data_IF_388533625048
#
_entry.id   IF_388533625048
#
_cell.length_a   1.000
_cell.length_b   1.000
_cell.length_c   1.000
_cell.angle_alpha   90.00
_cell.angle_beta   90.00
_cell.angle_gamma   90.00
#
_symmetry.space_group_name_H-M   'P 1'
#
loop_
_entity.id
_entity.type
_entity.pdbx_description
1 polymer ?
#
# COMPACT_ATOMS: atom_id res chain seq x y z
N UNK A 1 -2.45 8.64 -2.62
CA UNK A 1 -2.33 7.55 -2.64
C UNK A 1 -2.00 6.70 -1.75
N UNK A 2 -2.13 5.54 -0.90
CA UNK A 2 -1.28 5.26 0.09
C UNK A 2 -0.76 3.81 -0.60
N UNK A 3 0.60 3.41 -0.69
CA UNK A 3 1.15 2.21 -0.83
C UNK A 3 1.74 1.36 0.28
N UNK A 4 1.47 -0.07 0.45
CA UNK A 4 1.32 -0.54 1.52
C UNK A 4 2.62 -1.98 1.40
N UNK A 5 3.46 -1.50 2.37
CA UNK A 5 5.12 -2.16 2.44
C UNK A 5 4.75 -3.10 3.77
N UNK A 6 4.60 -4.77 2.88
CA UNK A 6 5.14 -5.90 4.20
C UNK A 6 6.09 -6.12 4.37
N UNK A 7 6.81 -5.91 6.05
CA UNK A 7 7.38 -6.84 6.07
C UNK A 7 7.88 -8.21 5.65
N UNK A 8 6.84 -9.02 5.75
CA UNK A 8 6.67 -10.28 5.54
C UNK A 8 6.82 -10.78 3.40
N UNK A 9 6.82 -9.56 3.02
CA UNK A 9 6.85 -9.38 1.46
C UNK A 9 4.99 -10.03 0.99
N UNK A 10 4.44 -10.77 1.77
CA UNK A 10 2.68 -10.78 1.70
C UNK A 10 1.88 -9.59 1.33
N UNK A 11 1.18 -9.95 0.11
CA UNK A 11 0.51 -8.91 -0.52
C UNK A 11 -1.08 -9.54 -0.52
N UNK A 12 -2.12 -9.38 0.32
CA UNK A 12 -3.38 -10.37 -0.42
C UNK A 12 -4.15 -10.00 -1.48
N UNK A 13 -4.51 -10.55 -1.66
CA UNK A 13 -5.68 -10.08 -3.03
C UNK A 13 -6.47 -9.06 -2.98
N UNK A 14 -6.84 -8.61 -1.50
CA UNK A 14 -7.71 -8.22 -0.46
C UNK A 14 -7.36 -7.46 0.54
N UNK A 15 -7.11 -6.24 0.60
CA UNK A 15 -6.33 -5.29 1.89
C UNK A 15 -6.79 -5.77 3.38
N UNK A 16 -8.56 -6.25 3.00
CA UNK A 16 -9.48 -6.90 4.21
C UNK A 16 -8.90 -8.05 4.77
N UNK A 17 -8.14 -8.92 3.93
CA UNK A 17 -7.42 -10.35 4.52
C UNK A 17 -6.43 -9.45 5.69
N UNK A 18 -6.10 -7.87 5.91
CA UNK A 18 -5.20 -7.73 6.92
C UNK A 18 -5.65 -7.63 8.29
N UNK A 19 -7.50 -7.59 7.90
CA UNK A 19 -8.37 -7.48 9.34
C UNK A 19 -8.06 -8.49 10.55
N UNK A 20 -7.93 -8.54 11.80
CA UNK A 20 -8.23 -9.50 12.89
C UNK A 20 -8.97 -9.13 12.92
N UNK A 21 -9.66 -10.80 14.00
CA UNK A 21 -10.31 -11.05 14.65
C UNK A 21 -11.27 -9.83 16.24
N UNK A 22 -10.19 -9.71 16.51
CA UNK A 22 -9.95 -8.61 17.38
C UNK A 22 -11.32 -7.73 17.32
N UNK A 23 -12.51 -7.47 18.01
CA UNK A 23 -13.41 -6.27 17.14
C UNK A 23 -13.00 -4.49 18.10
N UNK A 24 -11.86 -4.68 18.86
CA UNK A 24 -11.48 -3.88 19.87
C UNK A 24 -9.69 -3.22 18.49
N UNK A 25 -9.87 -3.45 17.64
CA UNK A 25 -8.87 -3.34 16.82
C UNK A 25 -9.58 -2.18 15.49
N UNK A 26 -8.75 -1.42 14.72
CA UNK A 26 -9.62 -0.80 13.42
C UNK A 26 -9.93 -1.93 12.83
N UNK A 27 -10.77 -1.50 12.06
CA UNK A 27 -11.59 -2.54 10.69
C UNK A 27 -11.01 -2.10 9.52
N UNK A 28 -10.49 -2.56 8.23
CA UNK A 28 -10.94 -2.24 6.72
C UNK A 28 -12.09 -2.79 5.94
N UNK A 29 -12.74 -2.18 5.40
CA UNK A 29 -13.90 -2.08 4.60
C UNK A 29 -13.56 -1.43 3.22
N UNK A 30 -14.74 -2.39 2.31
CA UNK A 30 -14.38 -1.50 0.99
C UNK A 30 -15.24 -0.99 0.49
N UNK A 31 -15.05 -0.17 -0.24
CA UNK A 31 -15.90 1.03 -0.80
C UNK A 31 -16.31 0.63 -2.26
N UNK A 32 -16.98 2.06 -2.37
CA UNK A 32 -17.38 1.80 -4.38
C UNK A 32 -15.86 2.44 -5.21
N UNK A 33 -15.52 1.45 -5.96
CA UNK A 33 -14.26 2.28 -6.91
C UNK A 33 -14.38 3.11 -7.29
N UNK A 34 -13.10 3.89 -7.26
CA UNK A 34 -13.04 5.44 -8.01
C UNK A 34 -12.90 5.02 -9.44
N UNK A 35 -13.19 6.21 -10.31
CA UNK A 35 -13.13 6.26 -11.96
C UNK A 35 -11.82 5.65 -12.25
N UNK A 36 -12.23 5.06 -13.57
CA UNK A 36 -10.81 4.54 -14.34
C UNK A 36 -9.85 5.85 -14.72
N UNK A 37 -8.80 5.77 -14.77
CA UNK A 37 -8.03 6.18 -15.73
C UNK A 37 -7.05 5.82 -16.35
N UNK A 38 -7.50 6.26 -17.96
CA UNK A 38 -6.98 5.69 -19.27
C UNK A 38 -5.99 6.28 -19.58
N UNK A 39 -4.68 5.65 -19.84
CA UNK A 39 -3.17 6.64 -20.45
C UNK A 39 -2.72 5.80 -21.72
N UNK A 40 -1.89 6.05 -22.59
CA UNK A 40 -1.03 5.43 -23.49
C UNK A 40 0.38 5.39 -22.68
N UNK A 41 0.98 4.23 -22.39
CA UNK A 41 1.99 3.98 -21.57
C UNK A 41 3.04 2.67 -22.72
N UNK A 42 4.27 3.00 -22.49
CA UNK A 42 5.35 1.92 -22.77
C UNK A 42 4.82 1.12 -24.28
N UNK A 43 4.48 1.90 -25.18
CA UNK A 43 3.40 1.12 -26.24
C UNK A 43 2.44 0.15 -26.36
N UNK A 44 1.77 0.44 -25.08
CA UNK A 44 0.34 0.16 -24.86
C UNK A 44 -0.37 1.55 -24.75
N UNK A 45 -1.58 1.41 -25.84
CA UNK A 45 -3.12 1.76 -26.25
C UNK A 45 -3.58 1.63 -24.96
N UNK A 46 -4.70 2.83 -24.57
CA UNK A 46 -5.73 2.63 -24.21
C UNK A 46 -5.35 1.94 -22.27
N UNK A 47 -3.86 1.87 -21.51
CA UNK A 47 -3.80 1.24 -20.34
C UNK A 47 -4.56 1.98 -19.56
N UNK A 48 -5.80 1.18 -18.75
CA UNK A 48 -6.71 1.69 -17.69
C UNK A 48 -5.95 1.26 -16.07
N UNK A 49 -5.77 2.12 -15.04
CA UNK A 49 -5.42 2.35 -14.00
C UNK A 49 -7.04 2.23 -13.23
N UNK A 50 -6.66 1.59 -12.39
CA UNK A 50 -7.96 1.60 -11.41
C UNK A 50 -7.58 1.32 -9.42
N UNK A 51 -8.13 2.16 -8.80
CA UNK A 51 -7.84 2.12 -7.38
C UNK A 51 -8.51 2.09 -6.40
N UNK A 52 -8.45 1.01 -5.66
CA UNK A 52 -9.58 1.37 -4.71
C UNK A 52 -9.95 2.00 -3.64
N UNK A 53 -11.00 2.41 -2.92
CA UNK A 53 -10.78 3.48 -1.56
C UNK A 53 -11.25 1.78 -0.76
N UNK A 54 -10.82 2.29 0.44
CA UNK A 54 -11.35 1.44 1.71
C UNK A 54 -11.50 2.69 2.72
N UNK A 55 -12.83 2.33 3.92
CA UNK A 55 -13.00 2.91 4.95
C UNK A 55 -12.11 1.90 6.06
N UNK A 56 -11.50 2.78 6.92
CA UNK A 56 -10.68 2.40 8.16
C UNK A 56 -11.95 2.83 9.01
N UNK A 57 -12.42 1.84 9.90
CA UNK A 57 -13.56 2.05 10.99
C UNK A 57 -12.91 1.71 12.56
N UNK A 58 -13.30 2.66 13.34
CA UNK A 58 -12.52 2.73 14.78
C UNK A 58 -13.54 2.59 15.97
N UNK A 59 -13.21 2.10 16.71
CA UNK A 59 -14.51 2.54 18.05
C UNK A 59 -15.05 3.69 18.16
N UNK A 60 -16.07 4.10 18.26
CA UNK A 60 -15.90 5.81 19.22
C UNK A 60 -15.23 6.47 17.96
N UNK A 61 -15.22 6.52 16.43
CA UNK A 61 -14.64 7.95 15.74
C UNK A 61 -15.39 7.65 14.36
N UNK A 62 -15.12 8.64 13.57
CA UNK A 62 -16.01 8.59 12.34
C UNK A 62 -14.78 7.96 11.16
N UNK A 63 -15.07 7.29 10.71
CA UNK A 63 -14.46 6.36 9.59
C UNK A 63 -13.85 7.12 8.58
N UNK A 64 -12.63 6.79 8.69
CA UNK A 64 -12.02 7.25 7.78
C UNK A 64 -10.76 6.71 6.02
N UNK A 65 -11.69 7.22 5.41
CA UNK A 65 -11.28 7.06 4.08
C UNK A 65 -10.01 7.33 3.07
N UNK A 66 -9.58 6.12 2.87
CA UNK A 66 -8.56 6.19 1.95
C UNK A 66 -8.11 5.04 0.86
N UNK A 67 -7.28 5.92 -0.10
CA UNK A 67 -6.76 4.91 -1.09
C UNK A 67 -5.31 4.21 -1.07
N UNK A 68 -5.50 2.89 -0.79
CA UNK A 68 -4.55 1.96 -0.66
C UNK A 68 -4.27 0.85 -1.71
N UNK A 69 -3.14 0.17 -2.11
CA UNK A 69 -2.83 -0.58 -2.44
C UNK A 69 -0.97 -1.09 -2.46
N UNK A 70 -1.51 -2.47 -1.74
CA UNK A 70 0.07 -3.03 -1.84
C UNK A 70 1.12 -2.82 -2.63
N UNK A 71 2.31 -2.84 -2.39
CA UNK A 71 3.19 -2.37 -3.64
C UNK A 71 3.59 -4.48 -4.22
N UNK A 72 3.02 -3.90 -5.61
CA UNK A 72 2.75 -5.75 -6.36
C UNK A 72 4.22 -5.93 -6.72
N UNK A 73 5.52 -4.95 -6.58
CA UNK A 73 6.43 -6.37 -6.66
C UNK A 73 6.72 -6.59 -5.12
N UNK A 74 6.95 -6.66 -4.20
CA UNK A 74 6.82 -7.16 -3.00
C UNK A 74 6.05 -8.87 -3.28
N UNK A 75 5.24 -8.87 -4.02
CA UNK A 75 4.17 -9.39 -4.13
C UNK A 75 5.08 -10.75 -5.23
N UNK A 76 5.64 -10.18 -5.84
CA UNK A 76 6.93 -10.68 -7.32
C UNK A 76 7.87 -11.09 -6.63
N UNK A 77 8.38 -10.63 -5.49
CA UNK A 77 9.61 -10.86 -4.53
C UNK A 77 9.49 -12.45 -3.74
N UNK A 78 8.55 -12.18 -3.26
CA UNK A 78 7.79 -12.97 -2.23
C UNK A 78 7.93 -14.19 -3.49
N UNK A 79 7.39 -14.39 -4.42
CA UNK A 79 6.96 -15.88 -5.52
C UNK A 79 8.45 -16.01 -5.69
N UNK A 80 9.57 -15.11 -6.26
CA UNK A 80 10.84 -15.57 -6.77
C UNK A 80 11.52 -16.30 -5.05
N UNK A 81 11.51 -15.89 -3.94
CA UNK A 81 11.76 -16.58 -2.85
C UNK A 81 11.43 -17.18 -2.32
N UNK A 82 10.03 -18.02 -2.99
CA UNK A 82 9.22 -19.21 -2.18
C UNK A 82 9.93 -20.47 -3.43
N UNK A 83 10.04 -19.98 -4.79
CA UNK A 83 10.51 -20.59 -6.30
C UNK A 83 12.28 -21.32 -6.18
N UNK A 84 12.71 -21.02 -5.26
CA UNK A 84 14.54 -21.07 -4.86
C UNK A 84 14.93 -21.90 -5.86
N UNK A 85 14.90 -21.90 -7.21
CA UNK A 85 15.68 -22.74 -7.81
C UNK A 85 16.29 -21.89 -8.93
N UNK A 86 16.35 -20.48 -8.92
CA UNK A 86 16.95 -19.71 -9.62
C UNK A 86 17.60 -18.77 -9.15
N UNK A 87 17.04 -18.03 -7.94
CA UNK A 87 17.63 -16.77 -6.98
C UNK A 87 18.62 -17.49 -6.20
N UNK A 88 19.70 -17.24 -5.64
CA UNK A 88 20.32 -17.29 -4.53
C UNK A 88 20.41 -16.15 -3.88
N UNK A 89 20.07 -15.85 -2.48
CA UNK A 89 19.93 -15.04 -1.47
C UNK A 89 21.90 -14.48 -1.21
N UNK A 90 22.77 -13.77 -1.70
CA UNK A 90 23.80 -13.40 -1.51
C UNK A 90 23.78 -12.95 0.34
N UNK A 91 22.97 -12.40 0.71
CA UNK A 91 22.53 -11.63 2.17
C UNK A 91 21.21 -12.35 2.67
N UNK A 92 21.14 -13.71 3.59
CA UNK A 92 19.46 -13.77 3.41
C UNK A 92 19.05 -13.58 4.82
N UNK A 93 20.50 -12.74 5.39
CA UNK A 93 20.13 -11.73 7.15
C UNK A 93 19.02 -10.29 6.17
N UNK A 94 19.17 -9.71 4.99
CA UNK A 94 18.92 -8.84 5.18
C UNK A 94 17.13 -8.77 4.63
N UNK A 95 16.67 -8.05 5.25
CA UNK A 95 15.39 -7.98 5.13
C UNK A 95 14.80 -7.04 4.02
N UNK A 96 14.66 -7.76 2.82
CA UNK A 96 14.10 -7.16 1.24
C UNK A 96 13.48 -6.38 1.24
N UNK A 97 12.13 -6.29 2.34
CA UNK A 97 11.25 -5.14 2.43
C UNK A 97 11.93 -3.82 2.90
N UNK A 98 12.76 -3.82 3.95
CA UNK A 98 13.55 -2.44 4.28
C UNK A 98 14.03 -2.02 3.00
N UNK A 99 15.42 -2.98 2.01
CA UNK A 99 15.78 -2.82 1.52
C UNK A 99 14.74 -1.61 0.31
N UNK A 100 13.76 -2.58 -0.56
CA UNK A 100 13.02 -1.68 -1.06
C UNK A 100 12.84 -0.25 -0.77
N UNK A 101 12.15 -0.63 0.91
CA UNK A 101 11.66 1.03 1.52
C UNK A 101 12.82 1.91 1.37
N UNK A 102 14.03 1.55 1.74
CA UNK A 102 15.34 2.94 1.43
C UNK A 102 15.20 3.15 0.10
N UNK A 103 15.28 1.91 -1.20
CA UNK A 103 15.47 2.37 -2.45
C UNK A 103 14.03 3.52 -2.60
N UNK A 104 12.84 3.13 -2.37
CA UNK A 104 12.08 4.23 -2.59
C UNK A 104 12.22 5.68 -1.80
N UNK A 105 12.77 5.68 -0.72
CA UNK A 105 13.10 6.72 0.19
C UNK A 105 14.36 7.51 -0.39
N UNK A 106 15.37 7.04 -1.56
CA UNK A 106 16.33 7.47 -2.01
C UNK A 106 15.38 8.14 -3.49
N UNK A 107 15.02 7.40 -4.03
CA UNK A 107 13.94 8.10 -5.33
C UNK A 107 13.57 9.53 -4.89
N UNK A 108 12.33 9.18 -3.95
CA UNK A 108 11.06 9.86 -3.41
C UNK A 108 11.36 10.65 -1.61
N UNK A 109 12.60 11.09 -1.77
CA UNK A 109 13.06 11.55 -0.38
C UNK A 109 12.15 12.56 0.53
N UNK A 110 11.68 13.23 -0.60
CA UNK A 110 9.72 13.93 0.35
C UNK A 110 8.83 13.31 0.98
N UNK A 111 8.57 12.02 0.01
CA UNK A 111 7.87 11.13 0.51
C UNK A 111 6.93 11.62 1.81
N UNK A 112 8.17 11.36 2.97
CA UNK A 112 7.50 11.54 4.31
C UNK A 112 6.92 12.84 5.00
N UNK A 113 7.01 14.07 3.76
CA UNK A 113 6.22 15.94 3.91
C UNK A 113 5.19 15.48 3.15
N UNK A 114 5.46 14.46 2.33
CA UNK A 114 3.48 14.61 1.55
C UNK A 114 2.66 13.33 2.73
N UNK A 115 3.26 12.90 3.84
CA UNK A 115 2.51 12.38 4.65
C UNK A 115 2.17 13.43 5.63
N UNK A 116 3.13 14.08 5.91
CA UNK A 116 2.98 15.36 7.02
C UNK A 116 1.94 16.53 6.30
N UNK A 117 1.80 16.92 5.44
CA UNK A 117 1.14 17.77 4.69
C UNK A 117 -0.61 17.71 4.62
N UNK A 118 -0.18 16.31 4.53
CA UNK A 118 -1.91 15.40 4.29
C UNK A 118 -2.49 15.31 5.91
N UNK A 119 -1.32 15.33 6.79
CA UNK A 119 -1.57 15.03 8.53
C UNK A 119 -2.47 16.76 8.97
N UNK A 120 -1.86 17.31 8.52
CA UNK A 120 -1.89 19.15 8.77
C UNK A 120 -3.24 19.41 7.96
N UNK A 121 -3.55 19.27 6.48
CA UNK A 121 -4.52 19.74 5.85
C UNK A 121 -5.83 18.80 7.08
N UNK A 122 -5.61 17.86 7.36
CA UNK A 122 -6.84 16.84 7.70
C UNK A 122 -7.57 17.36 9.39
N UNK A 123 -5.96 17.83 10.12
CA UNK A 123 -6.78 18.57 11.52
C UNK A 123 -7.19 19.82 11.07
N UNK A 124 -6.78 20.70 10.03
CA UNK A 124 -7.77 22.27 9.52
C UNK A 124 -8.98 21.35 9.81
N UNK A 125 -9.20 20.33 8.81
CA UNK A 125 -10.86 20.02 7.90
C UNK A 125 -11.49 19.75 9.32
N UNK A 126 -11.16 19.54 10.55
CA UNK A 126 -11.85 18.55 11.57
C UNK A 126 -11.94 19.62 12.94
N UNK A 127 -11.58 21.29 12.35
CA UNK A 127 -11.48 21.79 13.37
C UNK A 127 -13.28 23.20 13.42
N UNK A 128 -14.03 22.69 12.19
CA UNK A 128 -15.39 22.70 11.41
C UNK A 128 -16.18 22.13 11.78
#
# INVERSE_FOLDING_TARGET
MLIVVTKSLFCPPDLKHFNKINKDLPYLDDCSPLSKVTKHVAGVRDRVYKNSPYKIIRSGARPVYVIAECATPLHTLKRVLDKTAVYQDEDPTQNLADVLLNKIKELEPNFEDIINKSLQRHKELNIT
#
